data_IF_145284490590
#
_entry.id   IF_145284490590
#
_cell.length_a   1.000
_cell.length_b   1.000
_cell.length_c   1.000
_cell.angle_alpha   90.00
_cell.angle_beta   90.00
_cell.angle_gamma   90.00
#
_symmetry.space_group_name_H-M   'P 1'
#
loop_
_entity.id
_entity.type
_entity.pdbx_description
1 polymer ?
#
# COMPACT_ATOMS: atom_id res chain seq x y z
N UNK A 1 -36.43 1.65 -1.54
CA UNK A 1 -35.20 0.98 -1.78
C UNK A 1 -34.68 -0.04 -0.70
N UNK A 2 -34.37 -1.05 -1.93
CA UNK A 2 -33.23 -1.84 -0.81
C UNK A 2 -31.84 -1.17 -0.54
N UNK A 3 -31.19 -1.42 0.71
CA UNK A 3 -29.97 -1.06 1.00
C UNK A 3 -29.01 -1.30 -0.11
N UNK A 4 -29.15 -2.40 -1.07
CA UNK A 4 -28.07 -3.04 -1.42
C UNK A 4 -27.89 -2.05 -3.28
N UNK A 5 -29.39 -1.63 -3.49
CA UNK A 5 -29.80 -0.50 -4.61
C UNK A 5 -28.97 0.38 -4.11
N UNK A 6 -29.08 1.10 -3.14
CA UNK A 6 -28.45 2.66 -3.05
C UNK A 6 -26.94 2.27 -2.42
N UNK A 7 -26.51 1.00 -2.48
CA UNK A 7 -25.02 0.72 -2.58
C UNK A 7 -24.03 0.63 -3.77
N UNK A 8 -25.31 -0.05 -4.62
CA UNK A 8 -24.66 -0.04 -6.28
C UNK A 8 -24.57 1.44 -6.64
N UNK A 9 -25.80 2.20 -6.10
CA UNK A 9 -25.36 3.52 -7.20
C UNK A 9 -24.40 4.71 -6.77
N UNK A 10 -24.24 4.08 -5.06
CA UNK A 10 -22.98 4.92 -4.93
C UNK A 10 -21.43 4.33 -5.21
N UNK A 11 -21.66 3.69 -5.51
CA UNK A 11 -20.10 2.52 -6.21
C UNK A 11 -20.08 2.74 -7.61
N UNK A 12 -20.93 3.23 -8.49
CA UNK A 12 -21.11 3.83 -9.88
C UNK A 12 -20.22 5.15 -10.04
N UNK A 13 -20.37 6.07 -8.81
CA UNK A 13 -19.45 7.29 -9.02
C UNK A 13 -18.05 6.87 -8.11
N UNK A 14 -17.72 5.79 -7.81
CA UNK A 14 -16.37 4.77 -7.67
C UNK A 14 -15.37 5.10 -8.75
N UNK A 15 -14.24 5.33 -9.58
CA UNK A 15 -13.27 4.83 -10.12
C UNK A 15 -13.55 3.58 -10.06
N UNK A 16 -13.26 2.90 -11.18
CA UNK A 16 -12.77 1.07 -11.06
C UNK A 16 -11.59 0.87 -12.03
N UNK A 17 -10.76 0.35 -11.00
CA UNK A 17 -9.39 0.49 -11.13
C UNK A 17 -8.97 -1.20 -11.58
N UNK A 18 -9.86 -2.03 -11.56
CA UNK A 18 -10.08 -3.87 -11.53
C UNK A 18 -9.17 -3.86 -12.66
N UNK A 19 -9.00 -3.28 -13.75
CA UNK A 19 -8.04 -3.43 -15.04
C UNK A 19 -6.53 -3.29 -14.71
N UNK A 20 -6.48 -1.93 -13.84
CA UNK A 20 -5.17 -1.57 -13.61
C UNK A 20 -4.56 -2.30 -12.26
N UNK A 21 -5.25 -2.90 -11.20
CA UNK A 21 -5.15 -3.04 -10.16
C UNK A 21 -4.81 -4.79 -10.19
N UNK A 22 -3.82 -5.08 -9.28
CA UNK A 22 -3.21 -6.60 -9.31
C UNK A 22 -2.73 -6.99 -10.69
N UNK A 23 -1.59 -5.84 -11.41
CA UNK A 23 -0.54 -6.18 -11.86
C UNK A 23 1.01 -6.45 -11.05
N UNK A 24 2.05 -6.72 -12.00
CA UNK A 24 3.16 -7.16 -10.85
C UNK A 24 3.58 -6.23 -10.54
N UNK A 25 3.64 -5.17 -11.11
CA UNK A 25 4.08 -3.69 -10.54
C UNK A 25 2.89 -2.59 -10.10
N UNK A 26 3.34 -1.33 -9.45
CA UNK A 26 2.47 -0.03 -8.74
C UNK A 26 2.31 0.31 -10.17
N UNK A 27 3.00 0.91 -11.70
CA UNK A 27 3.12 1.90 -12.32
C UNK A 27 2.26 2.06 -13.25
N UNK A 28 1.36 1.48 -13.04
CA UNK A 28 0.28 1.50 -14.19
C UNK A 28 -1.07 2.09 -13.49
N UNK A 29 -1.31 1.59 -11.88
CA UNK A 29 -1.73 1.99 -10.88
C UNK A 29 -2.07 3.53 -9.75
N UNK A 30 -0.77 3.85 -9.89
CA UNK A 30 -0.33 4.73 -8.94
C UNK A 30 -0.46 6.37 -10.25
N UNK A 31 0.06 6.08 -11.55
CA UNK A 31 -0.10 6.74 -12.55
C UNK A 31 -1.73 7.65 -12.92
N UNK A 32 -2.72 6.36 -12.55
CA UNK A 32 -3.87 6.98 -12.48
C UNK A 32 -4.21 7.00 -11.10
N UNK A 33 -4.03 7.21 -10.01
CA UNK A 33 -4.12 7.67 -8.27
C UNK A 33 -3.60 9.38 -8.47
N UNK A 34 -2.60 9.42 -9.17
CA UNK A 34 -2.23 10.85 -9.12
C UNK A 34 -2.82 11.83 -10.09
N UNK A 35 -3.39 11.16 -11.30
CA UNK A 35 -4.62 11.96 -12.27
C UNK A 35 -5.53 12.29 -11.28
N UNK A 36 -6.02 11.21 -10.23
CA UNK A 36 -7.06 11.82 -10.04
C UNK A 36 -6.66 12.38 -8.08
N UNK A 37 -5.70 12.96 -8.21
CA UNK A 37 -4.91 13.47 -6.89
C UNK A 37 -5.44 12.83 -5.71
N UNK A 38 -5.36 11.52 -5.60
CA UNK A 38 -5.41 10.32 -4.32
C UNK A 38 -4.63 11.22 -3.34
N UNK A 39 -4.68 11.15 -2.08
CA UNK A 39 -4.09 12.20 -1.03
C UNK A 39 -4.46 11.39 0.29
N UNK A 40 -5.31 10.69 0.21
CA UNK A 40 -5.77 9.69 1.74
C UNK A 40 -4.70 9.43 2.56
N UNK A 41 -3.80 8.31 2.37
CA UNK A 41 -2.60 7.82 2.86
C UNK A 41 -2.00 9.03 3.45
N UNK A 42 -1.31 9.99 2.81
CA UNK A 42 -0.59 11.21 3.45
C UNK A 42 -1.50 12.24 4.37
N UNK A 43 -2.43 12.61 4.16
CA UNK A 43 -3.54 13.10 5.02
C UNK A 43 -3.90 12.53 6.04
N UNK A 44 -3.55 11.13 6.06
CA UNK A 44 -3.87 10.42 7.27
C UNK A 44 -2.52 10.16 8.13
N UNK A 45 -1.34 9.83 7.55
CA UNK A 45 -0.06 9.92 7.88
C UNK A 45 0.43 10.32 9.11
N UNK A 46 0.10 11.91 9.48
CA UNK A 46 0.53 12.11 10.74
C UNK A 46 -0.25 11.44 12.23
N UNK A 47 -1.57 10.89 11.65
CA UNK A 47 -2.59 10.34 12.84
C UNK A 47 -2.22 8.91 13.21
N UNK A 48 -1.53 8.00 12.01
CA UNK A 48 -1.00 6.87 12.59
C UNK A 48 0.19 7.11 13.37
N UNK A 49 1.47 8.08 12.69
CA UNK A 49 2.32 8.22 13.61
C UNK A 49 2.49 8.42 14.94
N UNK A 50 1.05 9.23 15.15
CA UNK A 50 0.95 9.27 16.75
C UNK A 50 0.48 8.45 17.52
N UNK A 51 -0.23 7.75 16.93
CA UNK A 51 -0.61 6.27 17.38
C UNK A 51 0.49 5.42 17.26
N UNK A 52 1.50 4.90 16.63
CA UNK A 52 2.11 4.11 16.86
C UNK A 52 3.11 4.64 17.97
N UNK A 53 3.63 6.25 17.97
CA UNK A 53 4.14 6.73 18.90
C UNK A 53 3.71 6.59 20.37
N UNK A 54 2.52 6.53 20.52
CA UNK A 54 1.19 6.19 21.94
C UNK A 54 1.72 5.12 22.26
N UNK A 55 1.49 3.87 21.09
CA UNK A 55 1.54 2.30 21.66
C UNK A 55 3.06 1.96 21.49
N UNK A 56 4.14 2.25 21.27
CA UNK A 56 5.34 2.33 21.77
C UNK A 56 5.41 2.15 22.80
N UNK A 57 5.56 3.35 23.22
CA UNK A 57 5.25 4.15 24.89
C UNK A 57 5.00 3.06 25.88
N UNK A 58 3.98 2.90 25.49
CA UNK A 58 3.45 1.82 26.52
C UNK A 58 3.43 0.53 26.20
N UNK A 59 3.79 -0.21 25.71
CA UNK A 59 4.16 -1.73 25.45
C UNK A 59 5.72 -1.59 25.60
N UNK A 60 6.54 -1.05 24.96
CA UNK A 60 8.22 -1.35 25.18
C UNK A 60 8.30 -2.55 24.05
N UNK A 61 8.10 -1.98 23.06
CA UNK A 61 8.37 -3.44 22.09
C UNK A 61 7.94 -2.57 20.77
N UNK A 62 8.74 -3.31 19.54
CA UNK A 62 7.84 -3.32 18.40
C UNK A 62 6.55 -2.70 18.17
N UNK A 63 5.82 -2.06 17.47
CA UNK A 63 4.70 -1.85 17.04
C UNK A 63 4.28 -2.63 15.55
N UNK A 64 3.14 -3.09 15.72
CA UNK A 64 2.80 -4.34 14.76
C UNK A 64 1.58 -3.79 14.34
N UNK A 65 1.46 -3.42 12.97
CA UNK A 65 0.23 -3.07 12.02
C UNK A 65 -0.30 -4.33 10.94
N UNK A 66 -1.57 -4.31 10.44
CA UNK A 66 -1.87 -5.24 9.79
C UNK A 66 -2.78 -4.24 8.69
N UNK A 67 -2.45 -3.92 7.79
CA UNK A 67 -2.90 -2.74 7.12
C UNK A 67 -3.93 -3.82 5.76
N UNK A 68 -5.39 -3.37 6.01
CA UNK A 68 -6.53 -4.31 5.50
C UNK A 68 -6.29 -3.19 4.05
N UNK A 69 -6.76 -3.80 3.06
CA UNK A 69 -6.85 -3.73 1.72
C UNK A 69 -5.09 -2.52 1.13
N UNK A 70 -4.08 -3.55 1.62
CA UNK A 70 -2.90 -2.89 1.94
C UNK A 70 -2.07 -2.38 0.54
N UNK A 71 -2.59 -2.94 -1.00
CA UNK A 71 -2.69 -2.69 -2.27
C UNK A 71 -0.98 -2.98 -2.27
N UNK A 72 -0.24 -2.00 -3.28
CA UNK A 72 1.38 -2.39 -3.19
C UNK A 72 2.08 -1.68 -1.94
N UNK A 73 1.42 -1.54 -0.67
CA UNK A 73 2.01 -1.31 0.38
C UNK A 73 2.26 0.45 0.45
N UNK A 74 1.17 1.02 -0.09
CA UNK A 74 1.45 2.57 0.38
C UNK A 74 1.70 3.41 1.89
N UNK A 75 0.45 2.95 2.80
CA UNK A 75 0.76 2.80 3.73
C UNK A 75 1.78 2.93 4.69
N UNK A 76 2.36 1.44 3.83
CA UNK A 76 3.88 1.10 4.89
C UNK A 76 5.58 1.99 4.49
N UNK A 77 5.26 2.25 2.98
CA UNK A 77 6.61 3.33 2.67
C UNK A 77 6.17 4.23 3.28
N UNK A 78 4.71 5.41 3.37
CA UNK A 78 4.79 5.90 4.46
C UNK A 78 5.04 6.31 5.79
N UNK A 79 4.70 4.89 6.52
CA UNK A 79 5.01 5.23 8.05
C UNK A 79 5.93 4.56 7.79
N UNK A 80 6.87 2.80 7.49
CA UNK A 80 8.13 2.53 7.88
C UNK A 80 9.22 4.25 7.24
N UNK A 81 9.40 4.42 5.96
CA UNK A 81 10.09 5.67 5.72
C UNK A 81 10.38 6.85 5.67
N UNK A 82 9.01 7.27 6.42
CA UNK A 82 8.81 8.84 6.49
C UNK A 82 8.47 9.25 5.03
N UNK A 83 8.31 8.68 4.07
CA UNK A 83 7.56 9.32 2.96
C UNK A 83 6.47 9.89 2.78
N UNK A 84 6.37 11.40 2.08
CA UNK A 84 5.01 11.31 2.13
C UNK A 84 4.62 10.80 0.25
N UNK A 85 3.00 11.62 0.10
CA UNK A 85 2.72 11.24 -1.30
C UNK A 85 3.29 11.78 -2.90
N UNK A 86 3.46 12.95 -2.72
CA UNK A 86 4.23 13.49 -3.86
C UNK A 86 5.71 12.75 -4.37
N UNK A 87 6.46 12.22 -2.99
CA UNK A 87 7.63 11.56 -3.18
C UNK A 87 7.51 9.90 -4.04
N UNK A 88 6.60 9.62 -3.21
CA UNK A 88 6.00 8.42 -3.80
C UNK A 88 5.77 8.70 -5.02
N UNK A 89 4.92 9.92 -5.45
CA UNK A 89 4.39 9.89 -7.13
C UNK A 89 5.80 10.11 -8.30
N UNK A 90 6.81 11.28 -7.22
CA UNK A 90 8.15 11.19 -8.03
C UNK A 90 8.84 9.89 -8.60
N UNK A 91 9.10 9.33 -7.02
CA UNK A 91 9.69 7.84 -7.16
C UNK A 91 9.12 6.80 -8.67
N UNK A 92 7.32 6.63 -8.54
CA UNK A 92 6.97 5.33 -9.77
C UNK A 92 6.48 6.28 -10.61
N UNK A 93 6.54 7.33 -10.88
CA UNK A 93 6.79 8.48 -11.81
C UNK A 93 7.82 8.84 -12.57
N UNK A 94 8.87 8.08 -12.39
CA UNK A 94 9.94 8.24 -13.06
C UNK A 94 10.04 7.56 -15.00
N UNK A 95 10.64 8.33 -15.55
CA UNK A 95 10.69 7.56 -17.37
C UNK A 95 11.78 6.40 -17.26
N UNK A 96 12.95 6.82 -16.06
CA UNK A 96 13.73 5.60 -16.10
C UNK A 96 13.79 4.37 -16.17
N UNK A 97 12.26 4.00 -15.25
CA UNK A 97 11.41 3.31 -14.78
C UNK A 97 11.01 2.74 -15.67
N UNK A 98 10.44 3.48 -17.02
CA UNK A 98 9.27 2.93 -17.83
C UNK A 98 9.86 2.06 -18.60
N UNK A 99 11.03 1.60 -18.75
CA UNK A 99 11.68 0.49 -19.87
C UNK A 99 12.06 -1.06 -18.70
N UNK A 100 11.69 -0.74 -17.45
CA UNK A 100 12.19 -1.91 -17.01
C UNK A 100 11.06 -2.93 -16.73
N UNK A 101 11.65 -4.14 -16.46
CA UNK A 101 10.49 -5.27 -16.38
C UNK A 101 10.27 -4.96 -15.12
N UNK A 102 8.99 -5.91 -14.85
CA UNK A 102 8.21 -5.80 -13.36
C UNK A 102 9.68 -6.56 -12.42
N UNK A 103 10.09 -7.31 -12.75
CA UNK A 103 11.05 -7.89 -11.91
C UNK A 103 12.46 -6.98 -11.90
N UNK A 104 12.90 -6.57 -12.50
CA UNK A 104 14.01 -5.44 -12.46
C UNK A 104 13.70 -4.02 -11.80
N UNK A 105 12.13 -3.25 -11.92
CA UNK A 105 11.77 -2.22 -11.23
C UNK A 105 11.59 -2.83 -9.71
N UNK A 106 11.11 -4.09 -9.46
CA UNK A 106 11.06 -4.46 -7.58
C UNK A 106 12.27 -4.51 -7.41
N UNK A 107 12.97 -4.92 -7.90
CA UNK A 107 14.61 -4.97 -7.64
C UNK A 107 14.32 -3.95 -6.91
N UNK A 108 14.76 -2.64 -8.17
CA UNK A 108 15.03 -0.97 -7.75
C UNK A 108 14.66 -0.51 -6.54
N UNK A 109 13.40 -0.62 -6.79
CA UNK A 109 12.33 -0.17 -5.43
C UNK A 109 12.74 -0.46 -4.72
N UNK A 110 13.53 -2.06 -3.97
CA UNK A 110 13.77 -2.51 -2.93
C UNK A 110 15.02 -1.86 -2.60
N UNK A 111 16.23 -1.27 -3.24
CA UNK A 111 17.24 -0.92 -3.50
C UNK A 111 16.94 0.28 -2.75
N UNK A 112 15.94 1.35 -3.16
CA UNK A 112 15.26 2.62 -2.94
C UNK A 112 15.41 2.31 -1.48
N UNK A 113 13.86 1.54 -0.96
CA UNK A 113 13.63 1.30 0.29
C UNK A 113 14.47 1.43 0.98
N UNK A 114 15.36 0.24 1.18
CA UNK A 114 16.68 -0.12 1.78
C UNK A 114 17.26 1.37 1.89
N UNK A 115 17.80 1.60 1.50
CA UNK A 115 18.95 3.22 1.30
C UNK A 115 18.39 3.79 2.25
N UNK A 116 17.08 4.17 2.31
CA UNK A 116 16.35 5.57 2.97
C UNK A 116 16.96 5.15 4.32
N UNK A 117 17.24 6.63 4.94
CA UNK A 117 18.19 7.01 5.94
C UNK A 117 16.84 6.44 7.54
N UNK A 118 15.65 6.91 6.90
CA UNK A 118 14.56 7.23 8.26
C UNK A 118 13.91 5.71 8.18
N UNK A 119 13.94 4.81 8.98
CA UNK A 119 13.29 3.81 9.39
C UNK A 119 12.64 3.65 10.70
N UNK A 120 11.63 3.77 10.67
CA UNK A 120 10.41 3.45 11.59
C UNK A 120 10.43 2.39 12.25
N UNK A 121 10.25 1.93 13.51
CA UNK A 121 10.09 0.59 14.04
C UNK A 121 9.47 0.05 14.07
N UNK A 122 8.35 -0.45 13.31
CA UNK A 122 7.31 -0.90 12.92
C UNK A 122 7.23 -2.19 12.17
N UNK A 123 6.61 -3.21 12.53
CA UNK A 123 6.44 -4.41 11.59
C UNK A 123 4.92 -4.14 10.84
N UNK A 124 4.83 -4.12 9.87
CA UNK A 124 3.44 -4.27 8.74
C UNK A 124 3.02 -5.41 8.04
N UNK A 125 1.91 -6.11 8.92
CA UNK A 125 1.13 -7.36 7.92
C UNK A 125 0.54 -6.86 6.81
N UNK A 126 0.31 -7.07 5.93
CA UNK A 126 -0.10 -6.52 4.63
C UNK A 126 -1.21 -7.78 4.36
N UNK A 127 -2.76 -7.26 3.91
CA UNK A 127 -3.86 -8.10 3.67
C UNK A 127 -4.37 -7.20 2.15
N UNK A 128 -4.95 -8.30 1.08
CA UNK A 128 -5.27 -7.99 0.53
C UNK A 128 -6.16 -8.61 -0.55
N UNK A 129 -6.91 -8.98 -1.26
CA UNK A 129 -7.35 -9.87 -2.13
C UNK A 129 -6.51 -10.15 -3.68
N UNK A 130 -5.43 -8.79 -3.45
CA UNK A 130 -4.54 -9.01 -4.62
C UNK A 130 -3.14 -9.34 -4.52
N UNK A 131 -3.01 -10.91 -5.16
CA UNK A 131 -1.63 -11.72 -5.10
C UNK A 131 -0.34 -10.75 -5.21
N UNK A 132 -0.34 -10.56 -6.51
CA UNK A 132 0.44 -9.52 -7.47
C UNK A 132 0.97 -8.03 -6.28
N UNK A 133 -0.21 -7.46 -6.45
CA UNK A 133 0.21 -6.67 -5.50
C UNK A 133 0.78 -6.47 -3.98
N UNK A 134 0.32 -7.69 -3.04
CA UNK A 134 0.73 -7.90 -2.06
C UNK A 134 2.39 -8.71 -2.22
N UNK A 135 2.86 -9.60 -3.00
CA UNK A 135 3.92 -10.23 -3.76
C UNK A 135 5.06 -8.81 -4.19
N UNK A 136 4.66 -7.98 -4.59
CA UNK A 136 5.09 -7.08 -4.93
C UNK A 136 5.56 -5.98 -3.45
N UNK A 137 4.56 -6.03 -2.60
CA UNK A 137 4.99 -4.90 -1.32
C UNK A 137 5.68 -5.73 -0.44
N UNK A 138 5.76 -7.43 -0.49
CA UNK A 138 6.88 -7.89 0.42
C UNK A 138 8.43 -8.07 -0.49
N UNK A 139 8.15 -8.64 -1.93
CA UNK A 139 9.18 -8.58 -2.66
C UNK A 139 10.01 -6.71 -2.84
N UNK A 140 9.77 -5.96 -2.89
CA UNK A 140 10.09 -4.38 -2.00
C UNK A 140 10.47 -4.04 -1.25
N UNK A 141 10.18 -5.16 -0.20
CA UNK A 141 10.63 -4.63 1.48
C UNK A 141 9.76 -3.94 2.50
N UNK A 142 8.63 -3.81 1.75
CA UNK A 142 7.32 -2.18 1.87
C UNK A 142 6.70 -3.37 3.03
N UNK A 143 5.98 -4.62 2.97
CA UNK A 143 5.63 -5.34 3.83
C UNK A 143 6.31 -6.38 4.36
N UNK A 144 6.16 -6.54 5.66
CA UNK A 144 6.77 -7.32 6.75
C UNK A 144 6.49 -9.04 6.66
N UNK A 145 5.08 -9.39 6.17
CA UNK A 145 3.96 -10.21 5.45
C UNK A 145 3.09 -10.13 5.41
N UNK A 146 2.88 -11.01 4.61
CA UNK A 146 1.10 -10.93 3.34
C UNK A 146 0.39 -11.72 3.38
N UNK A 147 -0.76 -11.40 3.18
CA UNK A 147 -1.74 -12.43 3.11
C UNK A 147 -2.80 -11.80 1.82
N UNK A 148 -2.57 -12.70 0.73
CA UNK A 148 -3.23 -12.37 -0.36
C UNK A 148 -5.11 -13.34 -0.04
N UNK A 149 -5.60 -12.69 0.39
CA UNK A 149 -7.45 -12.89 0.69
C UNK A 149 -8.44 -12.23 0.72
N UNK A 150 -9.15 -13.01 -0.12
CA UNK A 150 -10.52 -12.19 -0.31
C UNK A 150 -11.23 -12.50 0.75
N UNK A 151 -11.60 -11.14 1.75
CA UNK A 151 -12.12 -11.46 3.12
C UNK A 151 -13.69 -12.14 2.98
N UNK A 152 -14.60 -11.31 1.95
CA UNK A 152 -15.94 -11.75 1.35
C UNK A 152 -16.32 -13.08 0.82
N UNK A 153 -15.40 -13.93 0.61
CA UNK A 153 -15.63 -15.39 -0.03
C UNK A 153 -14.80 -16.51 1.15
N UNK A 154 -14.04 -15.84 1.84
CA UNK A 154 -13.28 -17.09 2.70
C UNK A 154 -14.30 -17.73 3.49
N UNK A 155 -14.88 -19.18 3.48
CA UNK A 155 -15.20 -19.87 3.83
C UNK A 155 -15.14 -20.38 5.61
N UNK A 156 -13.65 -20.43 5.59
CA UNK A 156 -12.73 -21.38 6.69
C UNK A 156 -11.60 -20.44 7.15
N UNK A 157 -11.88 -19.40 8.20
CA UNK A 157 -10.76 -19.31 8.98
C UNK A 157 -10.39 -19.84 10.01
N UNK A 158 -9.99 -20.67 10.10
CA UNK A 158 -8.99 -21.21 11.15
C UNK A 158 -7.99 -20.47 12.13
#
# INVERSE_FOLDING_TARGET
MSSDTVFEVINEAKVNMDQIYDQPDPRAYFRELEKLGYTIPGVAKPIFQKLISHLRRRQNGSVHLLDLGCSYGINAALLKHDLSMPELYEHWGQEALLEATPGEFVAQDREFFDNLDEQEDISVTGLDQAESAVAFALDAGLLDEGLAVNLETITDAR
#
